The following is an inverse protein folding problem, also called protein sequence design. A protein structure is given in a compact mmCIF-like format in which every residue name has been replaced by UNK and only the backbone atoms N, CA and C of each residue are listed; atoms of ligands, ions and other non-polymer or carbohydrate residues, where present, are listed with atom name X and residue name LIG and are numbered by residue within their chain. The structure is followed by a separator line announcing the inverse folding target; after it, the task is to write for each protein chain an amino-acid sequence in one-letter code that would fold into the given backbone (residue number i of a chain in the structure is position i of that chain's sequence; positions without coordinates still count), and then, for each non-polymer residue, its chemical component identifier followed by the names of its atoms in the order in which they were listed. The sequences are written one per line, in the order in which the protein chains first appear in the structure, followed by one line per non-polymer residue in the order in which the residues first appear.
data_IF_667984050680
#
_entry.id   IF_667984050680
#
_cell.length_a   1.000
_cell.length_b   1.000
_cell.length_c   1.000
_cell.angle_alpha   90.00
_cell.angle_beta   90.00
_cell.angle_gamma   90.00
#
_symmetry.space_group_name_H-M   'P 1'
#
loop_
_entity.id
_entity.type
_entity.pdbx_description
1 polymer ?
#
# COMPACT_ATOMS: atom_id res chain seq x y z
N UNK A 1 -77.77 -41.55 -29.12
CA UNK A 1 -77.86 -40.74 -28.71
C UNK A 1 -76.73 -39.91 -29.40
N UNK A 2 -76.06 -39.29 -30.76
CA UNK A 2 -76.97 -38.60 -31.42
C UNK A 2 -76.74 -37.35 -30.84
N UNK A 3 -76.16 -35.98 -31.12
CA UNK A 3 -76.14 -35.55 -32.87
C UNK A 3 -74.82 -34.67 -33.25
N UNK A 4 -73.93 -34.56 -33.67
CA UNK A 4 -72.94 -33.08 -34.35
C UNK A 4 -73.92 -32.23 -35.26
N UNK A 5 -73.38 -31.51 -35.80
CA UNK A 5 -72.32 -30.13 -36.24
C UNK A 5 -72.61 -28.97 -36.36
N UNK A 6 -71.83 -27.70 -36.57
CA UNK A 6 -71.82 -26.88 -37.41
C UNK A 6 -70.95 -25.25 -36.78
N UNK A 7 -69.63 -25.35 -37.49
CA UNK A 7 -69.70 -24.45 -38.28
C UNK A 7 -69.03 -23.05 -37.76
N UNK A 8 -67.83 -22.65 -37.98
CA UNK A 8 -67.14 -21.38 -38.74
C UNK A 8 -67.13 -20.17 -38.00
N UNK A 9 -66.13 -19.56 -38.17
CA UNK A 9 -65.65 -17.78 -38.31
C UNK A 9 -64.44 -17.69 -37.35
N UNK A 10 -63.72 -16.81 -37.35
CA UNK A 10 -62.72 -16.16 -36.55
C UNK A 10 -62.38 -14.78 -37.31
N UNK A 11 -63.03 -13.62 -36.65
CA UNK A 11 -62.21 -12.08 -36.67
C UNK A 11 -63.33 -11.45 -35.88
N UNK A 12 -62.16 -10.31 -35.40
CA UNK A 12 -61.14 -10.15 -35.87
C UNK A 12 -60.09 -9.16 -34.66
N UNK A 13 -59.18 -8.89 -34.25
CA UNK A 13 -57.87 -8.13 -34.03
C UNK A 13 -58.08 -6.96 -34.33
N UNK A 14 -58.28 -5.75 -33.94
CA UNK A 14 -58.70 -4.28 -34.22
C UNK A 14 -56.94 -4.12 -34.94
N UNK A 15 -56.85 -3.90 -35.89
CA UNK A 15 -55.05 -3.10 -36.50
C UNK A 15 -55.30 -1.32 -36.69
N UNK A 16 -55.20 -0.40 -36.08
CA UNK A 16 -55.20 0.41 -36.67
C UNK A 16 -53.76 1.33 -36.62
N UNK A 17 -53.15 1.19 -37.48
CA UNK A 17 -51.70 2.20 -38.00
C UNK A 17 -51.96 3.33 -38.01
N UNK A 18 -50.69 4.27 -37.14
CA UNK A 18 -50.28 5.40 -38.38
C UNK A 18 -48.68 5.73 -37.61
N UNK A 19 -47.88 5.07 -38.10
CA UNK A 19 -46.42 6.26 -38.05
C UNK A 19 -45.85 7.24 -37.05
N UNK A 20 -44.81 6.70 -36.91
CA UNK A 20 -43.88 7.88 -36.59
C UNK A 20 -42.31 7.22 -36.31
N UNK A 21 -41.54 7.51 -37.82
CA UNK A 21 -40.49 7.75 -38.09
C UNK A 21 -39.52 7.44 -37.15
N UNK A 22 -38.27 6.44 -37.21
CA UNK A 22 -37.32 6.18 -36.96
C UNK A 22 -36.20 7.17 -38.07
N UNK A 23 -35.38 7.63 -37.48
CA UNK A 23 -34.46 7.87 -38.80
C UNK A 23 -33.93 7.34 -39.48
N UNK A 24 -33.58 7.42 -40.79
CA UNK A 24 -32.91 6.58 -41.72
C UNK A 24 -31.22 6.72 -41.35
N UNK A 25 -30.46 5.70 -41.67
CA UNK A 25 -29.15 5.26 -41.36
C UNK A 25 -28.69 6.50 -42.55
N UNK A 26 -27.76 7.32 -41.93
CA UNK A 26 -26.78 7.98 -42.97
C UNK A 26 -25.92 7.38 -43.95
N UNK A 27 -25.89 7.97 -45.47
CA UNK A 27 -24.46 7.15 -46.24
C UNK A 27 -23.06 7.60 -45.60
N UNK A 28 -22.51 6.42 -45.62
CA UNK A 28 -21.45 6.07 -45.14
C UNK A 28 -20.68 7.41 -46.15
N UNK A 29 -19.61 8.07 -45.43
CA UNK A 29 -18.60 8.81 -46.26
C UNK A 29 -17.81 8.06 -46.95
N UNK A 30 -17.95 8.19 -48.49
CA UNK A 30 -16.58 7.49 -49.49
C UNK A 30 -15.33 7.52 -48.85
N UNK A 31 -14.68 6.33 -48.64
CA UNK A 31 -13.19 6.28 -48.46
C UNK A 31 -12.30 6.78 -49.50
N UNK A 32 -11.33 7.49 -49.08
CA UNK A 32 -10.75 8.24 -49.91
C UNK A 32 -9.31 7.53 -50.44
N UNK A 33 -8.89 6.92 -51.78
CA UNK A 33 -8.51 5.98 -52.28
C UNK A 33 -7.01 6.20 -51.94
N UNK A 34 -6.36 5.23 -51.85
CA UNK A 34 -4.58 4.97 -51.98
C UNK A 34 -3.89 5.56 -50.93
N UNK A 35 -3.51 5.00 -49.49
CA UNK A 35 -2.55 5.48 -49.30
C UNK A 35 -1.35 3.95 -49.35
N UNK A 36 -0.50 3.76 -49.44
CA UNK A 36 0.42 2.72 -49.42
C UNK A 36 0.38 2.65 -47.78
N UNK A 37 -0.26 1.48 -46.99
CA UNK A 37 0.05 0.78 -45.77
C UNK A 37 1.66 1.12 -45.49
N UNK A 38 1.63 2.42 -44.97
CA UNK A 38 2.66 2.31 -43.73
C UNK A 38 2.83 1.12 -43.11
N UNK A 39 4.10 0.18 -43.58
CA UNK A 39 4.48 -1.35 -42.90
C UNK A 39 4.20 -1.18 -41.39
N UNK A 40 4.11 -1.52 -40.56
CA UNK A 40 4.38 -1.36 -39.16
C UNK A 40 5.48 -2.21 -38.88
N UNK A 41 6.53 -1.18 -39.27
CA UNK A 41 7.86 -1.77 -38.65
C UNK A 41 7.92 -2.21 -37.33
N UNK A 42 7.63 -3.51 -36.94
CA UNK A 42 7.89 -3.81 -35.57
C UNK A 42 9.02 -3.37 -34.99
N UNK A 43 9.41 -2.48 -34.45
CA UNK A 43 10.53 -1.79 -33.62
C UNK A 43 10.89 -2.98 -33.24
N UNK A 44 12.42 -3.81 -33.46
CA UNK A 44 12.82 -4.21 -32.89
C UNK A 44 13.55 -4.09 -31.73
N UNK A 45 12.69 -5.12 -30.64
CA UNK A 45 13.24 -4.43 -29.39
C UNK A 45 14.84 -4.56 -29.06
N UNK A 46 15.38 -3.51 -29.37
CA UNK A 46 17.25 -3.17 -28.61
C UNK A 46 16.88 -3.52 -27.47
N UNK A 47 17.01 -5.18 -26.74
CA UNK A 47 17.21 -5.53 -25.20
C UNK A 47 18.57 -4.86 -25.27
N UNK A 48 18.37 -4.22 -23.67
CA UNK A 48 19.22 -3.60 -22.90
C UNK A 48 19.09 -1.61 -22.77
N UNK A 49 17.95 -1.58 -22.75
CA UNK A 49 17.71 -0.18 -22.60
C UNK A 49 16.82 -0.06 -21.01
N UNK A 50 17.53 0.01 -20.11
CA UNK A 50 17.20 0.25 -18.53
C UNK A 50 16.02 1.22 -18.92
N UNK A 51 14.67 1.20 -18.23
CA UNK A 51 13.95 2.60 -17.76
C UNK A 51 14.67 3.57 -17.58
N UNK A 52 13.81 4.73 -17.87
CA UNK A 52 14.31 6.00 -17.24
C UNK A 52 14.34 6.19 -16.29
N UNK A 53 13.68 5.74 -15.15
CA UNK A 53 12.91 6.10 -13.83
C UNK A 53 14.56 5.47 -13.37
N UNK A 54 15.01 4.24 -13.77
CA UNK A 54 16.10 3.22 -13.23
C UNK A 54 17.48 3.70 -13.91
N UNK A 55 17.64 4.50 -15.10
CA UNK A 55 18.92 5.54 -15.47
C UNK A 55 18.43 6.99 -14.21
N UNK A 56 17.45 7.23 -13.81
CA UNK A 56 18.01 8.27 -12.85
C UNK A 56 18.25 8.04 -11.33
N UNK A 57 17.48 6.87 -11.24
CA UNK A 57 18.23 5.94 -9.95
C UNK A 57 19.40 5.82 -9.51
N UNK A 58 19.84 5.48 -10.93
CA UNK A 58 21.50 5.04 -10.95
C UNK A 58 22.50 6.16 -10.93
N UNK A 59 22.26 7.48 -11.71
CA UNK A 59 22.45 8.75 -11.77
C UNK A 59 22.99 8.91 -9.68
N UNK A 60 21.78 8.84 -9.42
CA UNK A 60 21.25 9.34 -7.52
C UNK A 60 22.45 8.65 -7.43
N UNK A 61 22.72 6.99 -6.99
CA UNK A 61 23.68 6.18 -6.68
C UNK A 61 25.04 6.26 -6.89
N UNK A 62 25.59 7.02 -8.04
CA UNK A 62 26.78 7.04 -8.60
C UNK A 62 27.11 9.05 -7.60
N UNK A 63 26.11 9.53 -7.23
CA UNK A 63 26.96 11.00 -6.55
C UNK A 63 27.51 9.75 -5.08
N UNK A 64 28.81 10.95 -4.93
CA UNK A 64 29.76 10.01 -4.04
C UNK A 64 29.30 10.47 -2.90
N UNK A 65 29.02 9.32 -1.47
CA UNK A 65 28.18 9.45 -0.65
C UNK A 65 29.33 10.41 -0.03
N UNK A 66 28.49 11.52 0.48
CA UNK A 66 29.05 12.88 1.20
C UNK A 66 29.20 12.38 2.82
N UNK A 67 30.17 13.24 3.48
CA UNK A 67 30.79 13.24 4.93
C UNK A 67 29.38 13.23 5.63
N UNK A 68 29.48 12.09 6.35
CA UNK A 68 28.09 12.04 7.45
C UNK A 68 28.29 12.76 8.77
N UNK A 69 28.02 13.70 8.85
CA UNK A 69 27.95 14.20 9.88
C UNK A 69 27.50 13.98 11.47
N UNK A 70 26.24 13.46 11.56
CA UNK A 70 26.36 13.11 12.23
C UNK A 70 25.64 11.59 12.52
N UNK A 71 26.73 10.26 12.79
CA UNK A 71 26.74 9.00 12.74
C UNK A 71 25.80 7.84 13.36
N UNK A 72 26.19 8.68 14.67
CA UNK A 72 25.16 8.48 16.04
C UNK A 72 23.87 8.12 15.68
N UNK A 73 23.02 9.47 14.83
CA UNK A 73 22.11 9.59 14.91
C UNK A 73 21.27 9.07 13.53
N UNK A 74 20.14 8.24 13.37
CA UNK A 74 19.06 8.04 12.29
C UNK A 74 19.75 6.35 12.10
N UNK A 75 19.40 5.87 11.08
CA UNK A 75 19.17 4.61 10.64
C UNK A 75 20.31 4.18 9.96
N UNK A 76 21.61 3.00 9.48
CA UNK A 76 22.08 2.56 8.89
C UNK A 76 21.56 1.49 8.08
N UNK A 77 21.38 1.39 6.63
CA UNK A 77 20.93 0.46 6.01
C UNK A 77 22.04 -0.17 5.32
N UNK A 78 22.36 -1.55 5.96
CA UNK A 78 23.20 -2.71 5.28
C UNK A 78 22.45 -3.51 4.41
N UNK A 79 23.55 -3.71 3.05
CA UNK A 79 23.04 -4.23 2.20
C UNK A 79 23.43 -5.77 1.57
N UNK A 80 22.80 -6.62 0.58
CA UNK A 80 23.60 -7.36 0.53
C UNK A 80 24.56 -8.80 0.91
N UNK A 81 24.14 -8.47 2.82
CA UNK A 81 24.37 -9.57 3.23
C UNK A 81 24.02 -11.21 3.05
N UNK A 82 24.85 -12.16 3.31
CA UNK A 82 25.02 -13.08 2.18
C UNK A 82 24.97 -14.25 2.92
N UNK A 83 23.10 -14.64 3.55
CA UNK A 83 23.66 -16.17 4.64
C UNK A 83 23.17 -17.40 3.58
N UNK A 84 24.13 -17.93 4.14
CA UNK A 84 23.85 -19.75 3.75
C UNK A 84 22.23 -20.29 3.87
N UNK A 85 21.84 -20.70 3.15
CA UNK A 85 20.41 -21.27 3.17
C UNK A 85 20.28 -22.38 4.64
N UNK A 86 21.79 -23.01 4.75
CA UNK A 86 21.54 -24.16 5.84
C UNK A 86 21.56 -23.47 7.06
N UNK A 87 21.90 -21.78 7.01
CA UNK A 87 22.11 -21.11 8.37
C UNK A 87 20.60 -20.06 8.78
N UNK A 88 19.70 -20.09 8.04
CA UNK A 88 18.67 -19.25 7.50
C UNK A 88 17.25 -19.98 7.91
N UNK A 89 16.84 -20.08 9.45
CA UNK A 89 15.73 -20.23 10.07
C UNK A 89 14.14 -20.13 8.82
N UNK A 90 14.60 -19.99 7.79
CA UNK A 90 13.02 -19.95 6.98
C UNK A 90 11.90 -18.85 6.99
N UNK A 91 10.76 -19.43 6.17
CA UNK A 91 10.10 -18.13 5.74
C UNK A 91 9.39 -17.53 7.48
N UNK A 92 8.85 -18.64 8.03
CA UNK A 92 8.07 -18.04 9.17
C UNK A 92 8.73 -17.24 10.52
N UNK A 93 10.19 -16.95 10.82
CA UNK A 93 10.87 -16.51 11.48
C UNK A 93 11.40 -14.89 11.00
N UNK A 94 10.40 -14.02 11.54
CA UNK A 94 10.46 -12.70 11.65
C UNK A 94 11.59 -11.78 12.18
N UNK A 95 12.69 -12.90 13.00
CA UNK A 95 13.77 -12.22 14.01
C UNK A 95 14.50 -11.81 13.05
N UNK A 96 16.08 -11.67 13.29
CA UNK A 96 17.62 -11.49 12.77
C UNK A 96 17.99 -12.84 13.45
N UNK A 97 17.98 -13.29 12.88
CA UNK A 97 19.06 -14.87 13.02
C UNK A 97 20.69 -14.59 12.92
N UNK A 98 21.00 -15.70 13.81
CA UNK A 98 22.18 -15.80 14.13
C UNK A 98 23.15 -15.99 13.19
N UNK A 99 22.57 -16.16 11.38
CA UNK A 99 23.50 -16.11 10.61
C UNK A 99 23.53 -14.86 10.03
N UNK A 100 22.35 -14.03 10.17
CA UNK A 100 22.61 -13.19 9.79
C UNK A 100 23.15 -12.04 10.68
N UNK A 101 23.59 -12.53 11.96
CA UNK A 101 24.22 -11.55 13.08
C UNK A 101 25.68 -11.70 12.61
N UNK A 102 25.92 -12.76 12.17
CA UNK A 102 27.12 -12.78 12.20
C UNK A 102 28.22 -12.10 10.71
N UNK A 103 27.14 -12.32 9.67
CA UNK A 103 27.33 -10.86 8.29
C UNK A 103 27.17 -9.51 8.47
N UNK A 104 26.37 -9.06 9.74
CA UNK A 104 26.33 -7.81 10.01
C UNK A 104 27.52 -7.54 10.64
N UNK A 105 27.99 -8.94 11.71
CA UNK A 105 29.27 -8.25 12.46
C UNK A 105 30.49 -8.08 11.64
N UNK A 106 30.29 -9.25 10.88
CA UNK A 106 31.45 -8.92 9.24
C UNK A 106 31.71 -7.57 9.03
N UNK A 107 30.49 -7.07 8.75
CA UNK A 107 30.24 -5.68 7.73
C UNK A 107 30.48 -4.57 8.80
N UNK A 108 30.18 -4.44 10.00
CA UNK A 108 30.70 -3.58 10.89
C UNK A 108 32.20 -3.89 11.75
N UNK A 109 32.36 -4.97 11.23
CA UNK A 109 33.99 -4.83 11.57
C UNK A 109 33.97 -5.78 12.98
N UNK A 110 32.82 -6.02 13.59
CA UNK A 110 32.64 -5.93 15.14
C UNK A 110 32.67 -7.48 15.15
N UNK A 111 33.96 -7.94 16.33
CA UNK A 111 34.60 -8.85 16.79
C UNK A 111 33.89 -10.95 17.01
N UNK A 112 32.58 -9.89 17.44
CA UNK A 112 31.93 -11.49 18.14
C UNK A 112 30.65 -11.19 17.90
N UNK A 113 30.04 -11.71 16.77
CA UNK A 113 28.55 -11.56 16.09
C UNK A 113 27.05 -11.77 17.19
N UNK A 114 27.69 -12.53 18.51
CA UNK A 114 26.52 -13.16 19.45
C UNK A 114 26.39 -12.43 20.57
N UNK A 115 27.53 -10.91 20.79
CA UNK A 115 27.17 -9.67 21.69
C UNK A 115 26.55 -8.84 20.95
N UNK A 116 26.06 -8.48 19.68
CA UNK A 116 25.41 -7.73 18.73
C UNK A 116 23.77 -7.99 19.24
N UNK A 117 23.09 -7.16 19.64
CA UNK A 117 21.54 -7.01 20.40
C UNK A 117 20.45 -7.11 18.81
N UNK A 118 20.12 -8.02 18.94
CA UNK A 118 19.32 -8.30 17.43
C UNK A 118 18.32 -7.43 17.44
N UNK A 119 17.94 -6.70 18.86
CA UNK A 119 16.74 -5.82 18.66
C UNK A 119 17.01 -4.24 17.50
N UNK A 120 18.34 -4.27 18.17
CA UNK A 120 18.88 -3.14 17.64
C UNK A 120 18.56 -3.08 15.71
N UNK A 121 18.16 -4.09 15.07
CA UNK A 121 18.48 -4.24 13.82
C UNK A 121 16.52 -4.30 13.38
N UNK A 122 16.65 -4.73 12.09
CA UNK A 122 15.23 -5.00 11.50
C UNK A 122 15.35 -5.25 9.96
N UNK A 123 15.38 -6.40 9.91
CA UNK A 123 14.80 -7.00 8.47
C UNK A 123 14.08 -6.38 7.59
N UNK A 124 15.13 -5.54 6.61
CA UNK A 124 13.76 -4.71 5.27
C UNK A 124 13.57 -5.67 4.19
N UNK A 125 14.30 -6.47 3.96
CA UNK A 125 14.09 -7.28 2.82
C UNK A 125 14.87 -8.37 2.96
N UNK A 126 14.17 -9.74 2.54
CA UNK A 126 14.49 -11.04 2.42
C UNK A 126 14.83 -11.31 0.97
N UNK A 127 15.78 -11.76 0.53
CA UNK A 127 15.49 -12.09 -1.15
C UNK A 127 16.53 -13.44 -1.11
N UNK A 128 15.97 -14.34 -2.99
CA UNK A 128 16.70 -15.04 -3.14
C UNK A 128 17.43 -15.29 -4.68
N UNK A 129 17.88 -15.39 -5.11
CA UNK A 129 18.84 -15.11 -6.42
C UNK A 129 17.99 -16.56 -7.05
N UNK A 130 17.46 -16.98 -7.54
CA UNK A 130 16.95 -18.40 -8.04
C UNK A 130 17.57 -18.52 -9.58
N UNK A 131 18.48 -17.13 -10.33
CA UNK A 131 18.58 -17.79 -11.51
C UNK A 131 20.35 -18.33 -11.46
N UNK A 132 21.06 -17.77 -10.49
CA UNK A 132 22.46 -18.40 -10.22
C UNK A 132 22.62 -19.67 -9.37
N UNK A 133 22.57 -20.63 -10.28
CA UNK A 133 23.49 -22.02 -9.78
C UNK A 133 24.35 -21.50 -9.22
N UNK A 134 24.54 -21.16 -7.76
CA UNK A 134 25.49 -20.78 -6.93
C UNK A 134 25.94 -22.69 -6.20
N UNK A 135 27.37 -23.11 -5.81
CA UNK A 135 27.48 -24.26 -5.01
C UNK A 135 26.98 -24.10 -3.93
N UNK A 136 26.76 -23.03 -3.57
CA UNK A 136 26.13 -23.13 -2.19
C UNK A 136 25.02 -21.91 -2.59
N UNK A 137 23.54 -22.11 -2.17
CA UNK A 137 22.28 -20.88 -1.99
C UNK A 137 22.58 -20.28 -0.85
N UNK A 138 22.28 -19.01 -1.20
CA UNK A 138 22.53 -18.01 -0.18
C UNK A 138 21.11 -17.11 -0.03
N UNK A 139 20.44 -16.41 0.57
CA UNK A 139 19.50 -15.58 0.63
C UNK A 139 20.60 -14.23 0.78
N UNK A 140 19.86 -13.07 0.29
CA UNK A 140 20.34 -12.12 0.11
C UNK A 140 19.72 -10.80 1.13
N UNK A 141 19.82 -10.32 2.24
CA UNK A 141 19.35 -9.37 3.12
C UNK A 141 19.51 -7.80 3.05
N UNK A 142 18.74 -7.18 3.14
CA UNK A 142 18.84 -5.80 3.86
C UNK A 142 18.61 -5.43 4.83
N UNK A 143 18.71 -5.08 5.61
CA UNK A 143 18.81 -4.65 7.25
C UNK A 143 19.22 -3.09 7.74
N UNK A 144 17.93 -2.78 8.57
CA UNK A 144 18.17 -1.54 8.95
C UNK A 144 18.74 -1.40 10.38
N UNK A 145 19.89 -0.62 10.53
CA UNK A 145 20.74 -0.89 12.36
C UNK A 145 20.18 0.45 12.77
N UNK A 146 19.12 0.43 13.86
CA UNK A 146 19.08 1.87 14.68
C UNK A 146 20.25 2.32 15.62
N UNK A 147 21.17 3.12 14.98
CA UNK A 147 22.30 3.44 15.59
C UNK A 147 22.56 3.86 17.20
N UNK A 148 21.22 4.83 17.37
CA UNK A 148 20.92 5.34 18.92
C UNK A 148 20.33 4.17 19.68
N UNK A 149 19.59 3.07 19.51
CA UNK A 149 19.33 1.67 20.19
C UNK A 149 20.27 0.27 20.40
N UNK A 150 21.64 1.15 18.80
CA UNK A 150 22.95 0.09 19.10
C UNK A 150 23.40 0.43 20.13
N UNK A 151 23.70 1.67 20.07
CA UNK A 151 25.02 2.50 21.02
C UNK A 151 24.04 2.29 23.17
N UNK A 152 22.51 2.22 22.80
CA UNK A 152 22.37 2.38 24.42
C UNK A 152 22.51 0.40 24.77
N UNK A 153 21.94 -0.32 23.94
CA UNK A 153 22.08 -1.67 24.71
C UNK A 153 23.34 -2.14 24.32
N UNK A 154 24.50 -1.47 23.66
CA UNK A 154 25.68 -2.09 23.18
C UNK A 154 26.84 -1.06 23.20
N UNK A 155 27.08 -0.03 24.41
CA UNK A 155 27.99 1.00 24.29
C UNK A 155 29.51 0.86 23.38
N UNK A 156 29.89 -0.63 23.66
CA UNK A 156 31.08 -0.75 23.07
C UNK A 156 30.74 -0.87 21.40
N UNK A 157 29.91 -0.26 20.57
CA UNK A 157 29.97 -0.67 18.82
C UNK A 157 30.04 0.92 18.94
N UNK A 158 30.13 1.76 19.74
CA UNK A 158 30.66 3.06 18.79
C UNK A 158 31.76 3.41 18.30
N UNK A 159 33.31 2.73 18.61
CA UNK A 159 34.28 2.77 17.64
C UNK A 159 34.03 1.98 16.84
N UNK A 160 33.41 1.09 16.47
CA UNK A 160 32.77 0.64 15.00
C UNK A 160 31.85 1.53 14.23
N UNK A 161 31.03 2.35 15.09
CA UNK A 161 29.74 3.07 14.25
C UNK A 161 31.01 4.50 13.87
N UNK A 162 31.85 4.62 14.81
CA UNK A 162 32.96 5.60 14.24
C UNK A 162 33.30 5.71 13.09
N UNK A 163 33.89 4.41 12.79
CA UNK A 163 35.08 4.20 11.80
C UNK A 163 34.04 3.44 10.39
N UNK A 164 32.79 3.61 10.82
CA UNK A 164 31.96 3.00 9.83
C UNK A 164 31.96 4.11 8.13
N UNK A 165 31.53 3.64 7.51
CA UNK A 165 31.45 4.88 5.93
C UNK A 165 30.55 4.02 5.22
N UNK A 166 29.86 5.11 4.46
CA UNK A 166 29.05 5.00 3.57
C UNK A 166 29.56 4.30 2.30
N UNK A 167 29.04 3.43 1.92
CA UNK A 167 29.57 2.52 0.66
C UNK A 167 28.60 2.02 -0.24
N UNK A 168 28.20 2.68 -1.22
CA UNK A 168 27.03 2.89 -2.49
C UNK A 168 26.56 1.21 -2.68
N UNK A 169 25.34 1.09 -1.96
CA UNK A 169 24.59 -0.15 -2.26
C UNK A 169 25.05 -1.10 -1.38
N UNK A 170 25.94 -0.86 -0.32
CA UNK A 170 26.44 -1.82 0.98
C UNK A 170 26.00 -1.17 2.02
N UNK A 171 26.52 -0.26 2.45
CA UNK A 171 25.99 0.77 3.45
C UNK A 171 25.61 2.24 3.31
N UNK A 172 24.21 2.48 3.36
CA UNK A 172 23.77 3.51 3.40
C UNK A 172 23.11 4.30 4.39
N UNK A 173 23.65 5.51 4.94
CA UNK A 173 23.20 6.20 6.49
C UNK A 173 22.13 6.65 5.50
N UNK A 174 21.11 6.69 6.86
CA UNK A 174 19.78 7.33 6.69
C UNK A 174 19.36 8.32 7.81
N UNK A 175 19.53 9.66 7.98
CA UNK A 175 19.19 10.77 8.64
C UNK A 175 17.30 10.62 9.22
N UNK A 176 16.94 10.17 8.32
CA UNK A 176 15.00 9.90 8.48
C UNK A 176 14.58 9.67 9.93
N UNK A 177 14.21 10.59 10.65
CA UNK A 177 13.02 9.82 11.53
C UNK A 177 12.27 9.08 10.96
N UNK A 178 11.08 8.11 11.76
CA UNK A 178 10.56 7.26 10.87
C UNK A 178 9.37 8.10 10.93
N UNK A 179 8.94 8.21 9.29
CA UNK A 179 7.83 8.86 8.86
C UNK A 179 6.64 8.56 8.82
N UNK A 180 6.15 7.95 9.84
CA UNK A 180 5.03 7.70 10.41
C UNK A 180 4.55 9.29 11.39
N UNK A 181 5.77 9.88 11.42
CA UNK A 181 5.60 11.22 12.29
C UNK A 181 5.14 11.98 10.85
N UNK A 182 5.83 12.12 9.80
CA UNK A 182 5.90 13.20 8.75
C UNK A 182 4.27 13.26 8.12
N UNK A 183 3.45 11.91 8.54
CA UNK A 183 2.03 12.47 8.26
C UNK A 183 1.34 13.42 8.99
N UNK A 184 1.15 12.78 10.38
CA UNK A 184 1.22 13.90 11.57
C UNK A 184 1.82 15.00 11.80
N UNK A 185 2.61 15.15 11.32
CA UNK A 185 3.84 16.70 11.48
C UNK A 185 3.24 17.78 10.22
N UNK A 186 3.58 17.03 8.88
CA UNK A 186 2.79 17.27 7.76
C UNK A 186 1.30 18.08 8.11
N UNK A 187 0.57 17.51 9.33
CA UNK A 187 -1.17 18.41 9.81
C UNK A 187 -1.02 19.10 10.69
N UNK A 188 0.39 19.09 11.69
CA UNK A 188 0.06 19.85 12.91
C UNK A 188 0.70 20.89 12.08
N UNK A 189 1.46 21.35 11.26
CA UNK A 189 1.72 22.68 10.78
C UNK A 189 0.70 23.19 10.12
N UNK A 190 -0.17 22.67 9.63
CA UNK A 190 -1.87 23.18 8.68
C UNK A 190 -2.24 23.56 9.84
N UNK A 191 -2.04 23.42 11.24
CA UNK A 191 -2.91 23.83 12.39
C UNK A 191 -2.29 24.86 12.68
N UNK A 192 -1.19 24.96 13.02
CA UNK A 192 -0.14 26.24 13.16
C UNK A 192 -0.51 27.38 12.15
N UNK A 193 -0.52 26.99 11.01
CA UNK A 193 -0.55 27.64 10.26
C UNK A 193 -2.60 28.51 10.03
N UNK A 194 -3.24 27.43 10.77
CA UNK A 194 -4.67 28.07 10.81
C UNK A 194 -4.35 29.74 11.94
N UNK A 195 -3.25 28.52 12.70
CA UNK A 195 -3.73 29.60 14.04
C UNK A 195 -2.62 31.06 13.65
N UNK A 196 -1.79 31.17 13.04
CA UNK A 196 -0.87 31.99 13.01
C UNK A 196 -1.58 33.01 11.97
N UNK A 197 -2.64 32.89 11.11
CA UNK A 197 -3.29 33.51 10.28
C UNK A 197 -4.29 34.54 11.39
N UNK A 198 -4.79 33.81 11.79
CA UNK A 198 -5.90 33.85 13.28
C UNK A 198 -5.26 34.88 13.96
N UNK A 199 -4.01 35.39 14.10
CA UNK A 199 -3.14 36.32 15.15
C UNK A 199 -2.39 37.59 13.93
N UNK A 200 -3.00 37.61 13.08
CA UNK A 200 -2.34 38.93 12.00
C UNK A 200 -3.31 39.79 11.80
N UNK A 201 -4.61 39.49 12.47
CA UNK A 201 -6.05 40.44 11.88
C UNK A 201 -6.52 40.98 13.50
N UNK A 202 -5.67 41.60 13.88
CA UNK A 202 -6.35 42.68 14.85
C UNK A 202 -5.04 43.39 15.96
N UNK A 203 -5.04 44.80 15.23
CA UNK A 203 -4.24 45.78 15.80
C UNK A 203 -5.35 46.94 14.98
N UNK A 204 -5.85 47.43 15.89
CA UNK A 204 -7.00 48.84 15.42
C UNK A 204 -8.38 48.59 15.59
N UNK A 205 -9.19 48.69 16.36
CA UNK A 205 -9.72 49.93 16.73
C UNK A 205 -10.47 49.92 17.84
N UNK A 206 -10.83 51.15 18.42
CA UNK A 206 -11.72 51.31 19.38
C UNK A 206 -13.43 51.50 19.42
N UNK A 207 -14.40 50.11 19.90
CA UNK A 207 -15.66 50.70 21.32
C UNK A 207 -16.40 49.89 21.70
N UNK A 208 -17.44 50.77 22.70
CA UNK A 208 -17.80 50.03 23.58
C UNK A 208 -18.94 49.09 23.28
N UNK A 209 -19.35 48.00 24.08
CA UNK A 209 -20.51 47.60 24.11
C UNK A 209 -21.46 47.04 23.42
N UNK A 210 -21.16 45.03 23.15
CA UNK A 210 -21.89 44.41 22.67
C UNK A 210 -21.90 43.19 23.39
N UNK A 211 -22.81 42.42 24.01
CA UNK A 211 -22.49 41.10 24.65
C UNK A 211 -22.65 40.36 23.33
N UNK A 212 -21.10 39.88 22.75
CA UNK A 212 -21.04 39.05 22.04
C UNK A 212 -20.88 37.55 22.48
N UNK A 213 -21.83 36.92 21.89
CA UNK A 213 -22.03 35.14 22.30
C UNK A 213 -21.30 34.62 21.59
N UNK A 214 -19.99 34.04 21.88
CA UNK A 214 -18.64 33.86 21.52
C UNK A 214 -19.37 32.78 21.43
N UNK A 215 -19.86 32.44 19.63
CA UNK A 215 -20.10 31.14 18.52
C UNK A 215 -18.66 30.58 18.66
N UNK A 216 -18.20 29.45 19.63
CA UNK A 216 -17.14 28.87 19.19
C UNK A 216 -17.46 28.06 18.25
N UNK A 217 -16.71 28.38 17.21
CA UNK A 217 -16.70 28.08 15.45
C UNK A 217 -16.88 26.56 15.54
N UNK A 218 -17.37 25.66 15.82
CA UNK A 218 -17.66 24.12 15.85
C UNK A 218 -16.79 23.58 14.97
N UNK A 219 -15.48 23.59 14.81
CA UNK A 219 -14.64 22.60 14.36
C UNK A 219 -15.37 21.74 13.02
N UNK A 220 -16.15 21.95 12.38
CA UNK A 220 -17.04 20.56 11.38
C UNK A 220 -16.42 19.69 11.13
N UNK A 221 -16.12 18.53 11.89
CA UNK A 221 -15.48 17.38 11.47
C UNK A 221 -15.70 17.18 10.21
N UNK A 222 -15.12 16.88 8.85
CA UNK A 222 -15.37 16.80 7.76
C UNK A 222 -16.50 15.02 7.92
N UNK A 223 -17.56 15.27 7.43
CA UNK A 223 -18.13 13.73 7.62
C UNK A 223 -18.36 12.98 5.89
N UNK A 224 -17.46 11.91 5.83
CA UNK A 224 -16.84 11.41 4.56
C UNK A 224 -17.73 9.73 4.43
N UNK A 225 -18.12 9.60 3.96
CA UNK A 225 -19.03 8.29 2.95
C UNK A 225 -17.70 7.24 2.35
N UNK A 226 -17.11 6.19 2.51
CA UNK A 226 -16.54 5.20 1.73
C UNK A 226 -17.85 4.03 1.48
N UNK A 227 -17.50 3.76 0.10
CA UNK A 227 -18.45 2.69 -0.40
C UNK A 227 -17.36 1.30 -0.73
N UNK A 228 -17.30 0.17 -0.06
CA UNK A 228 -16.83 -0.82 -0.48
C UNK A 228 -15.38 -0.94 0.49
N UNK A 229 -15.87 -2.20 1.27
CA UNK A 229 -15.42 -2.52 2.20
C UNK A 229 -13.66 -3.77 2.13
N UNK A 230 -12.87 -3.29 0.80
CA UNK A 230 -11.95 -3.95 0.32
C UNK A 230 -10.76 -3.41 0.94
N UNK A 231 -9.61 -3.46 0.29
CA UNK A 231 -8.13 -3.26 0.74
C UNK A 231 -8.11 -1.88 -0.06
N UNK A 232 -8.62 -1.17 -0.72
CA UNK A 232 -8.56 0.61 -0.82
C UNK A 232 -9.66 1.33 0.04
N UNK A 233 -10.76 0.85 0.14
CA UNK A 233 -11.86 1.11 1.12
C UNK A 233 -11.22 1.20 2.49
N UNK A 234 -11.02 -0.01 3.13
CA UNK A 234 -10.42 -0.05 4.42
C UNK A 234 -8.73 0.96 4.48
N UNK A 235 -8.19 0.66 3.96
CA UNK A 235 -7.14 1.99 4.00
C UNK A 235 -7.33 2.91 3.65
N UNK A 236 -8.58 3.47 3.36
CA UNK A 236 -8.71 5.29 2.92
C UNK A 236 -9.87 4.99 4.07
N UNK A 237 -10.46 4.53 4.68
CA UNK A 237 -11.14 4.26 6.24
C UNK A 237 -10.21 5.18 6.91
N UNK A 238 -9.04 4.15 7.23
CA UNK A 238 -8.04 4.23 8.13
C UNK A 238 -7.69 5.50 8.23
N UNK A 239 -7.09 5.64 7.30
CA UNK A 239 -6.49 7.05 6.74
C UNK A 239 -6.76 8.34 7.33
N UNK A 240 -8.09 8.04 6.70
CA UNK A 240 -9.17 9.54 6.94
C UNK A 240 -9.82 9.67 8.53
N UNK A 241 -10.12 8.59 8.80
CA UNK A 241 -10.42 8.58 10.45
C UNK A 241 -8.79 9.01 11.95
N UNK A 242 -7.32 8.11 11.12
CA UNK A 242 -6.83 8.84 11.67
C UNK A 242 -6.25 10.48 11.36
N UNK A 243 -6.83 11.22 10.30
CA UNK A 243 -6.69 12.47 10.09
C UNK A 243 -8.03 13.12 10.93
N UNK A 244 -8.59 12.42 11.39
CA UNK A 244 -9.93 13.20 12.21
C UNK A 244 -11.12 13.10 11.57
N UNK A 245 -11.18 12.62 10.41
CA UNK A 245 -12.72 13.08 10.08
C UNK A 245 -13.76 11.84 10.38
N UNK A 246 -15.39 12.32 10.01
CA UNK A 246 -16.11 11.40 10.89
C UNK A 246 -16.72 10.47 9.35
N UNK A 247 -15.75 9.24 9.23
CA UNK A 247 -16.00 8.16 8.78
C UNK A 247 -16.70 7.11 8.07
N UNK A 248 -18.00 6.97 7.74
CA UNK A 248 -19.05 5.70 7.93
C UNK A 248 -18.99 5.12 6.19
N UNK A 249 -18.05 3.79 6.71
CA UNK A 249 -17.75 2.64 5.75
C UNK A 249 -19.30 1.60 5.20
N UNK A 250 -19.13 1.74 3.98
CA UNK A 250 -20.29 1.03 3.97
C UNK A 250 -20.51 -0.15 2.84
N UNK A 251 -20.67 -1.27 3.21
CA UNK A 251 -20.29 -2.56 2.04
C UNK A 251 -21.55 -2.99 1.63
N UNK A 252 -21.34 -3.68 0.77
CA UNK A 252 -22.80 -4.01 0.22
C UNK A 252 -23.20 -5.89 0.44
N UNK A 253 -22.06 -6.46 0.89
CA UNK A 253 -21.92 -7.82 0.81
C UNK A 253 -22.19 -8.22 2.49
N UNK A 254 -22.49 -9.40 2.82
CA UNK A 254 -21.85 -9.99 4.25
C UNK A 254 -20.78 -9.64 4.79
N UNK A 255 -20.70 -9.88 6.43
CA UNK A 255 -19.77 -9.76 6.89
C UNK A 255 -18.75 -10.82 6.60
N UNK A 256 -17.16 -11.24 7.33
CA UNK A 256 -16.62 -12.11 6.87
C UNK A 256 -16.74 -13.83 7.30
N UNK A 257 -17.51 -13.91 8.42
CA UNK A 257 -17.99 -15.20 9.03
C UNK A 257 -19.32 -15.62 8.10
N UNK A 258 -20.53 -14.92 7.98
CA UNK A 258 -21.45 -15.08 7.12
C UNK A 258 -20.69 -15.30 5.47
N UNK A 259 -19.94 -14.42 5.26
CA UNK A 259 -19.81 -14.64 4.14
C UNK A 259 -18.90 -16.09 3.20
N UNK A 260 -18.29 -16.31 4.17
CA UNK A 260 -17.53 -17.80 4.54
C UNK A 260 -18.74 -18.77 4.42
N UNK A 261 -20.03 -18.66 4.66
CA UNK A 261 -21.12 -19.42 4.67
C UNK A 261 -21.42 -20.04 3.65
N UNK A 262 -21.75 -18.47 3.00
CA UNK A 262 -22.54 -18.51 1.43
C UNK A 262 -21.30 -18.80 0.44
N UNK A 263 -20.37 -18.41 0.33
CA UNK A 263 -18.63 -19.06 -0.43
C UNK A 263 -18.61 -20.50 -0.35
N UNK A 264 -18.83 -21.09 0.95
CA UNK A 264 -18.83 -22.65 1.24
C UNK A 264 -20.36 -23.28 0.13
N UNK A 265 -21.00 -22.56 0.64
CA UNK A 265 -22.65 -22.94 -0.69
C UNK A 265 -22.34 -22.98 -1.85
N UNK A 266 -21.96 -21.90 -2.49
CA UNK A 266 -21.33 -21.81 -3.42
C UNK A 266 -20.54 -22.98 -4.06
N UNK A 267 -19.23 -23.26 -3.41
CA UNK A 267 -18.44 -24.58 -3.89
C UNK A 267 -18.76 -25.76 -3.58
N UNK A 268 -19.58 -26.62 -2.53
CA UNK A 268 -20.27 -27.48 -2.56
C UNK A 268 -21.56 -27.33 -2.90
N UNK A 269 -22.49 -26.78 -2.83
CA UNK A 269 -23.54 -27.28 -3.29
C UNK A 269 -24.19 -26.01 -4.45
N UNK A 270 -23.10 -25.01 -5.31
CA UNK A 270 -23.04 -24.27 -6.46
C UNK A 270 -24.64 -23.49 -6.31
N UNK A 271 -24.84 -23.18 -4.85
CA UNK A 271 -26.22 -22.13 -4.87
C UNK A 271 -24.75 -20.81 -4.39
N UNK A 272 -25.20 -19.98 -5.51
CA UNK A 272 -24.61 -18.37 -5.52
C UNK A 272 -25.38 -17.41 -5.02
N UNK A 273 -25.09 -16.34 -3.90
CA UNK A 273 -25.60 -15.02 -3.58
C UNK A 273 -25.08 -14.49 -3.96
N UNK A 274 -25.84 -13.18 -4.83
CA UNK A 274 -25.60 -12.64 -5.55
C UNK A 274 -24.58 -11.13 -4.59
N UNK A 275 -25.29 -11.19 -3.57
CA UNK A 275 -24.37 -10.25 -2.83
C UNK A 275 -23.33 -10.58 -1.79
N UNK A 276 -22.95 -11.76 -1.51
CA UNK A 276 -22.18 -12.29 -0.70
C UNK A 276 -21.41 -13.44 -1.86
N UNK A 277 -20.28 -13.31 -1.93
CA UNK A 277 -19.49 -14.37 -2.79
C UNK A 277 -18.32 -13.60 -2.95
N UNK A 278 -17.17 -14.34 -3.68
CA UNK A 278 -15.61 -14.31 -3.80
C UNK A 278 -15.52 -12.60 -4.29
N UNK A 279 -16.28 -11.36 -4.88
CA UNK A 279 -16.16 -10.17 -4.94
C UNK A 279 -16.60 -9.41 -4.01
N UNK A 280 -17.76 -9.46 -3.42
CA UNK A 280 -18.30 -8.94 -2.57
C UNK A 280 -18.63 -8.66 -1.27
N UNK A 281 -18.91 -8.02 -0.30
CA UNK A 281 -18.69 -8.30 1.00
C UNK A 281 -17.33 -7.87 2.31
N UNK A 282 -17.27 -8.08 2.99
CA UNK A 282 -16.37 -8.19 4.12
C UNK A 282 -14.92 -8.12 2.96
N UNK A 283 -13.92 -7.04 3.42
CA UNK A 283 -12.47 -7.46 2.72
C UNK A 283 -12.47 -7.35 1.22
N UNK A 284 -13.97 -7.34 0.27
CA UNK A 284 -13.36 -7.40 -1.01
C UNK A 284 -13.12 -8.51 -1.56
N UNK A 285 -12.40 -8.38 -2.53
CA UNK A 285 -11.80 -9.74 -3.85
C UNK A 285 -10.53 -10.08 -2.67
N UNK A 286 -10.21 -9.57 -2.22
CA UNK A 286 -8.80 -9.54 -1.18
C UNK A 286 -9.20 -10.78 -0.05
N UNK A 287 -10.08 -11.22 0.65
CA UNK A 287 -10.06 -11.69 1.98
C UNK A 287 -9.97 -13.37 1.40
N UNK A 288 -10.30 -13.86 0.38
CA UNK A 288 -10.53 -15.19 -0.32
C UNK A 288 -9.11 -15.48 -1.32
N UNK A 289 -8.38 -14.35 -1.36
CA UNK A 289 -6.84 -14.22 -2.33
C UNK A 289 -5.88 -15.05 -1.56
N UNK A 290 -4.55 -15.66 -2.20
CA UNK A 290 -3.84 -15.64 -1.67
C UNK A 290 -2.71 -14.83 -0.91
N UNK A 291 -3.64 -13.48 -0.90
CA UNK A 291 -3.10 -12.17 0.15
C UNK A 291 -1.61 -11.75 -0.52
N UNK A 292 -1.22 -11.92 -1.87
CA UNK A 292 0.11 -11.53 -2.09
C UNK A 292 -0.02 -10.28 -2.61
N UNK A 293 0.74 -9.80 -1.99
CA UNK A 293 1.16 -8.14 -2.27
C UNK A 293 1.99 -7.95 -3.42
N UNK A 294 1.49 -7.31 -4.99
CA UNK A 294 2.19 -7.48 -5.64
C UNK A 294 2.85 -5.44 -5.50
N UNK A 295 4.16 -5.41 -5.28
CA UNK A 295 4.58 -3.83 -5.43
C UNK A 295 4.76 -3.46 -6.41
N UNK A 296 4.25 -2.58 -6.52
CA UNK A 296 4.60 -1.83 -8.09
C UNK A 296 5.69 -0.99 -8.49
N UNK A 297 6.59 -1.49 -8.89
CA UNK A 297 8.01 -1.24 -8.85
C UNK A 297 7.96 0.14 -9.03
N UNK A 298 8.09 1.58 -8.24
CA UNK A 298 9.12 2.72 -8.58
C UNK A 298 7.60 3.34 -8.00
N UNK A 299 6.64 3.14 -7.85
CA UNK A 299 4.66 3.97 -7.79
C UNK A 299 4.67 4.02 -5.88
N UNK A 300 5.03 3.19 -5.19
CA UNK A 300 3.93 2.91 -3.85
C UNK A 300 5.18 3.88 -2.91
N UNK A 301 4.30 4.63 -2.34
CA UNK A 301 4.79 5.74 -1.03
C UNK A 301 5.46 5.06 -0.65
N UNK A 302 6.51 5.50 0.43
CA UNK A 302 6.65 4.90 1.95
C UNK A 302 6.09 4.98 2.88
N UNK A 303 4.71 5.84 2.89
CA UNK A 303 3.70 5.94 3.61
C UNK A 303 2.62 4.67 3.52
N UNK A 304 2.47 4.25 1.87
CA UNK A 304 1.70 2.46 2.26
C UNK A 304 1.92 1.74 2.38
N UNK A 305 3.17 2.04 2.31
CA UNK A 305 4.58 0.79 3.12
C UNK A 305 4.47 0.73 4.60
N UNK A 306 4.56 2.19 5.42
CA UNK A 306 4.67 1.73 6.52
C UNK A 306 3.56 1.07 6.92
N UNK A 307 2.09 1.82 7.21
CA UNK A 307 0.75 1.47 7.44
C UNK A 307 0.50 0.37 7.30
N UNK A 308 1.15 -0.60 6.11
CA UNK A 308 0.74 -2.25 5.46
C UNK A 308 1.69 -2.84 6.62
N UNK A 309 2.90 -2.24 6.53
CA UNK A 309 3.94 -3.31 7.60
C UNK A 309 3.80 -2.76 9.36
N UNK A 310 3.60 -1.64 9.33
CA UNK A 310 3.66 -1.41 10.76
C UNK A 310 1.96 -1.34 11.50
N UNK A 311 1.02 -1.34 10.97
CA UNK A 311 0.20 -1.37 12.03
C UNK A 311 -0.61 -2.34 11.22
N UNK A 312 -0.85 -2.63 10.19
CA UNK A 312 -1.64 -3.91 9.39
C UNK A 312 -1.40 -5.35 10.08
N UNK A 313 0.09 -5.71 9.96
CA UNK A 313 1.16 -6.91 10.02
C UNK A 313 1.23 -7.01 11.57
N UNK A 314 1.54 -5.84 11.99
CA UNK A 314 2.05 -6.51 13.92
C UNK A 314 0.45 -5.71 14.17
N UNK A 315 -0.67 -5.99 13.89
CA UNK A 315 -1.72 -6.25 14.47
C UNK A 315 -2.66 -7.29 14.41
N UNK A 316 -1.94 -8.15 13.80
CA UNK A 316 -2.27 -9.75 13.51
C UNK A 316 -1.42 -10.69 14.55
N UNK A 317 -0.88 -10.13 15.63
CA UNK A 317 -0.24 -10.70 16.48
C UNK A 317 -1.88 -11.06 17.47
N UNK A 318 -2.21 -12.36 18.09
CA UNK A 318 -3.37 -12.92 18.19
C UNK A 318 -4.42 -12.20 19.35
N UNK A 319 -4.88 -11.13 18.80
CA UNK A 319 -5.58 -10.15 20.08
C UNK A 319 -7.28 -10.99 20.06
N UNK A 320 -7.27 -11.67 20.99
CA UNK A 320 -8.15 -12.10 21.45
C UNK A 320 -9.62 -11.49 21.11
N UNK A 321 -10.63 -11.79 20.90
CA UNK A 321 -11.89 -11.36 20.44
C UNK A 321 -12.58 -11.03 21.74
N UNK A 322 -12.10 -9.20 21.03
CA UNK A 322 -13.43 -8.34 21.54
C UNK A 322 -14.35 -8.03 20.69
N UNK A 323 -14.74 -8.44 20.36
CA UNK A 323 -16.40 -7.83 19.79
C UNK A 323 -17.03 -6.91 20.64
N UNK A 324 -17.14 -5.43 20.44
CA UNK A 324 -17.67 -4.16 20.70
C UNK A 324 -18.59 -3.77 20.07
N UNK A 325 -19.61 -4.01 19.53
CA UNK A 325 -21.08 -3.53 18.88
C UNK A 325 -21.64 -2.45 20.24
N UNK A 326 -21.66 -1.34 20.32
CA UNK A 326 -22.34 -0.53 20.95
C UNK A 326 -22.69 0.80 20.39
#
# INVERSE_FOLDING_TARGET
MALAPSKLLPFPLVHRSLSRSFPHPRPRPSSPSGQPLRGVLCAKRTGKQRYPSEKKKLRQQKRAPGDVKDKFEGTWRLSRLAVPVADDPGEDFLGVSDGLLREIAEVLEFPVASMLPAEAFCVVRKSFDARKMLKEPKFVYTVDMDANKLLHLEPRTWDFISRLEPKVGVVEHMLNKKDTGDLISMLHDREKTHEATLSRENDNDHNAGSKRHCTYNSVKVPKIAVVGSGPSGLFASLVLAELGADVTLIERGQPVEQRGRDIGALIVRRILQLDSNFCFGEGGAGTWSDGKLVTRIGRNSESVLAVMIHDLISSVKPVHSYAIFS
#
